data_IF_169780305407
#
_entry.id   IF_169780305407
#
_cell.length_a   1.000
_cell.length_b   1.000
_cell.length_c   1.000
_cell.angle_alpha   90.00
_cell.angle_beta   90.00
_cell.angle_gamma   90.00
#
_symmetry.space_group_name_H-M   'P 1'
#
loop_
_entity.id
_entity.type
_entity.pdbx_description
1 polymer ?
2 water ?
#
# COMPACT_ATOMS: atom_id res chain seq x y z
N UNK A 9 -16.93 -11.93 6.95
CA UNK A 9 -18.24 -11.87 6.29
C UNK A 9 -18.14 -11.22 4.90
N UNK A 10 -17.33 -10.17 4.78
CA UNK A 10 -17.20 -9.46 3.50
C UNK A 10 -16.39 -10.25 2.48
N UNK A 11 -16.97 -10.46 1.28
CA UNK A 11 -16.30 -11.26 0.24
C UNK A 11 -15.06 -10.56 -0.31
N UNK A 12 -13.99 -11.32 -0.50
CA UNK A 12 -12.79 -10.85 -1.16
C UNK A 12 -12.73 -11.37 -2.58
N UNK A 13 -12.29 -10.52 -3.51
CA UNK A 13 -12.08 -10.91 -4.90
C UNK A 13 -10.59 -10.99 -5.15
N UNK A 14 -10.13 -12.06 -5.77
CA UNK A 14 -8.69 -12.35 -5.81
C UNK A 14 -8.03 -12.15 -7.16
N UNK A 15 -8.84 -11.89 -8.18
CA UNK A 15 -8.36 -11.79 -9.55
C UNK A 15 -9.16 -10.76 -10.31
N UNK A 16 -8.52 -10.11 -11.28
CA UNK A 16 -9.22 -9.17 -12.15
C UNK A 16 -10.49 -9.78 -12.73
N UNK A 17 -10.38 -11.02 -13.19
CA UNK A 17 -11.54 -11.66 -13.80
C UNK A 17 -12.67 -11.86 -12.81
N UNK A 18 -12.35 -11.98 -11.53
CA UNK A 18 -13.40 -12.06 -10.53
C UNK A 18 -14.06 -10.71 -10.31
N UNK A 19 -13.27 -9.65 -10.36
CA UNK A 19 -13.85 -8.31 -10.25
C UNK A 19 -14.80 -8.08 -11.41
N UNK A 20 -14.40 -8.45 -12.61
CA UNK A 20 -15.25 -8.29 -13.77
C UNK A 20 -16.52 -9.11 -13.63
N UNK A 21 -16.34 -10.40 -13.30
CA UNK A 21 -17.47 -11.29 -13.04
C UNK A 21 -18.44 -10.75 -11.99
N UNK A 22 -17.91 -10.26 -10.86
CA UNK A 22 -18.76 -9.69 -9.82
C UNK A 22 -19.58 -8.53 -10.36
N UNK A 23 -18.95 -7.72 -11.21
CA UNK A 23 -19.60 -6.53 -11.75
C UNK A 23 -20.56 -6.83 -12.91
N UNK A 24 -20.20 -7.81 -13.75
CA UNK A 24 -21.05 -8.24 -14.85
C UNK A 24 -22.31 -8.98 -14.40
N UNK A 25 -22.30 -9.51 -13.19
CA UNK A 25 -23.36 -10.41 -12.75
C UNK A 25 -24.44 -9.80 -11.87
N UNK A 26 -24.33 -8.51 -11.58
CA UNK A 26 -25.38 -7.86 -10.80
C UNK A 26 -26.22 -7.00 -11.71
N UNK A 27 -27.44 -7.42 -12.00
CA UNK A 27 -28.28 -6.55 -12.80
C UNK A 27 -29.17 -5.69 -11.93
N UNK A 28 -29.23 -6.02 -10.64
CA UNK A 28 -30.25 -5.44 -9.78
C UNK A 28 -29.73 -4.66 -8.58
N UNK A 29 -28.44 -4.72 -8.29
CA UNK A 29 -27.89 -4.00 -7.14
C UNK A 29 -26.63 -3.22 -7.47
N UNK A 30 -26.31 -2.21 -6.66
CA UNK A 30 -25.04 -1.51 -6.82
C UNK A 30 -23.92 -2.41 -6.36
N UNK A 31 -22.88 -2.51 -7.17
CA UNK A 31 -21.69 -3.23 -6.76
C UNK A 31 -20.70 -2.22 -6.21
N UNK A 32 -20.47 -2.33 -4.91
CA UNK A 32 -19.53 -1.48 -4.18
C UNK A 32 -18.20 -2.20 -4.00
N UNK A 33 -17.13 -1.59 -4.50
CA UNK A 33 -15.79 -2.17 -4.38
C UNK A 33 -14.89 -1.35 -3.48
N UNK A 34 -14.27 -1.99 -2.50
CA UNK A 34 -13.25 -1.34 -1.71
C UNK A 34 -11.89 -1.78 -2.22
N UNK A 35 -11.20 -0.88 -2.92
CA UNK A 35 -9.84 -1.14 -3.42
C UNK A 35 -8.82 -0.67 -2.41
N UNK A 36 -8.02 -1.59 -1.86
CA UNK A 36 -7.01 -1.24 -0.88
C UNK A 36 -6.28 -2.44 -0.32
N UNK A 37 -6.11 -2.47 0.99
CA UNK A 37 -5.48 -3.60 1.67
C UNK A 37 -6.14 -3.76 3.02
N UNK A 38 -6.46 -5.00 3.39
CA UNK A 38 -7.08 -5.30 4.68
C UNK A 38 -6.29 -4.74 5.83
N UNK A 39 -4.97 -4.68 5.63
CA UNK A 39 -4.05 -4.33 6.68
C UNK A 39 -3.61 -2.85 6.63
N UNK A 40 -4.18 -2.10 5.72
CA UNK A 40 -3.94 -0.66 5.69
C UNK A 40 -4.81 -0.02 6.79
N UNK A 41 -4.28 0.99 7.51
CA UNK A 41 -5.02 1.66 8.59
C UNK A 41 -6.36 2.26 8.13
N UNK A 42 -6.33 3.07 7.07
CA UNK A 42 -7.52 3.71 6.51
C UNK A 42 -8.56 2.68 6.06
N UNK A 43 -8.10 1.58 5.47
CA UNK A 43 -9.00 0.54 5.00
C UNK A 43 -9.62 -0.22 6.16
N UNK A 44 -8.95 -0.26 7.30
CA UNK A 44 -9.52 -0.91 8.47
C UNK A 44 -10.77 -0.16 8.95
N UNK A 45 -10.69 1.16 8.99
CA UNK A 45 -11.84 1.97 9.35
C UNK A 45 -12.97 1.77 8.34
N UNK A 46 -12.65 1.97 7.06
CA UNK A 46 -13.63 1.84 5.99
C UNK A 46 -14.30 0.48 5.99
N UNK A 47 -13.52 -0.57 6.17
CA UNK A 47 -14.08 -1.92 6.22
C UNK A 47 -14.98 -2.15 7.43
N UNK A 48 -14.67 -1.50 8.54
CA UNK A 48 -15.55 -1.55 9.71
C UNK A 48 -16.93 -0.95 9.40
N UNK A 49 -16.94 0.23 8.79
CA UNK A 49 -18.17 0.84 8.28
C UNK A 49 -18.93 -0.09 7.30
N UNK A 50 -18.27 -0.50 6.22
CA UNK A 50 -18.92 -1.34 5.23
C UNK A 50 -19.51 -2.62 5.84
N UNK A 51 -18.73 -3.29 6.68
CA UNK A 51 -19.15 -4.56 7.27
C UNK A 51 -20.41 -4.40 8.12
N UNK A 52 -20.54 -3.28 8.80
CA UNK A 52 -21.67 -3.10 9.70
C UNK A 52 -22.95 -2.71 8.95
N UNK A 53 -22.81 -1.95 7.87
CA UNK A 53 -23.98 -1.59 7.08
C UNK A 53 -24.31 -2.62 6.00
N UNK A 54 -23.44 -3.60 5.77
CA UNK A 54 -23.64 -4.54 4.66
C UNK A 54 -25.01 -5.22 4.67
N UNK A 55 -25.65 -5.26 5.83
CA UNK A 55 -26.92 -5.96 5.99
C UNK A 55 -28.08 -4.99 5.74
N UNK A 56 -27.99 -3.81 6.34
CA UNK A 56 -28.94 -2.74 6.10
C UNK A 56 -29.20 -2.49 4.60
N UNK A 57 -28.17 -2.66 3.76
CA UNK A 57 -28.22 -2.31 2.34
C UNK A 57 -28.23 -3.49 1.35
N UNK A 58 -28.32 -4.72 1.83
CA UNK A 58 -28.29 -5.89 0.94
C UNK A 58 -29.40 -5.97 -0.12
N UNK A 59 -30.51 -5.30 0.12
CA UNK A 59 -31.58 -5.31 -0.87
C UNK A 59 -31.11 -4.62 -2.15
N UNK A 60 -30.27 -3.61 -2.01
CA UNK A 60 -29.86 -2.83 -3.18
C UNK A 60 -28.34 -2.67 -3.41
N UNK A 61 -27.51 -3.32 -2.60
CA UNK A 61 -26.07 -3.22 -2.82
C UNK A 61 -25.35 -4.47 -2.36
N UNK A 62 -24.27 -4.79 -3.07
CA UNK A 62 -23.39 -5.90 -2.70
C UNK A 62 -21.97 -5.35 -2.59
N UNK A 63 -21.23 -5.81 -1.58
CA UNK A 63 -19.97 -5.19 -1.21
C UNK A 63 -18.79 -6.14 -1.30
N UNK A 64 -17.73 -5.72 -1.99
CA UNK A 64 -16.56 -6.56 -2.19
C UNK A 64 -15.26 -5.88 -1.78
N UNK A 65 -14.32 -6.66 -1.28
CA UNK A 65 -13.00 -6.15 -0.97
C UNK A 65 -12.00 -6.68 -2.00
N UNK A 66 -11.20 -5.79 -2.55
CA UNK A 66 -10.14 -6.15 -3.47
C UNK A 66 -8.77 -5.64 -2.97
N UNK A 67 -7.78 -6.53 -2.91
CA UNK A 67 -6.40 -6.14 -2.59
C UNK A 67 -5.67 -5.63 -3.84
N UNK A 68 -5.21 -4.39 -3.83
CA UNK A 68 -4.62 -3.81 -5.05
C UNK A 68 -3.16 -4.20 -5.36
N UNK A 69 -2.55 -5.02 -4.50
CA UNK A 69 -1.30 -5.69 -4.83
C UNK A 69 -1.62 -7.07 -5.40
N UNK A 70 -2.56 -7.77 -4.78
CA UNK A 70 -2.96 -9.04 -5.35
C UNK A 70 -3.66 -8.84 -6.69
N UNK A 71 -4.44 -7.77 -6.80
CA UNK A 71 -5.16 -7.48 -8.05
C UNK A 71 -4.86 -6.06 -8.46
N UNK A 72 -3.78 -5.86 -9.22
CA UNK A 72 -3.36 -4.49 -9.52
C UNK A 72 -3.82 -4.02 -10.88
N UNK A 73 -4.65 -4.83 -11.54
CA UNK A 73 -5.11 -4.58 -12.91
C UNK A 73 -5.79 -3.24 -13.14
N UNK A 74 -6.41 -2.68 -12.10
CA UNK A 74 -7.18 -1.43 -12.25
C UNK A 74 -6.43 -0.21 -11.67
N UNK A 75 -5.25 -0.45 -11.12
CA UNK A 75 -4.50 0.62 -10.46
C UNK A 75 -4.25 1.83 -11.32
N UNK A 76 -3.97 1.61 -12.60
CA UNK A 76 -3.71 2.72 -13.50
C UNK A 76 -5.00 3.42 -13.96
N UNK A 77 -5.90 2.68 -14.61
CA UNK A 77 -7.13 3.27 -15.15
C UNK A 77 -8.06 3.87 -14.10
N UNK A 78 -8.06 3.31 -12.89
CA UNK A 78 -8.90 3.85 -11.84
C UNK A 78 -8.11 4.73 -10.88
N UNK A 79 -6.83 4.96 -11.21
CA UNK A 79 -5.98 5.92 -10.50
C UNK A 79 -5.93 5.64 -9.02
N UNK A 80 -5.67 4.39 -8.67
CA UNK A 80 -5.82 3.96 -7.30
C UNK A 80 -4.61 4.29 -6.45
N UNK A 81 -4.35 5.58 -6.25
CA UNK A 81 -3.12 5.99 -5.56
C UNK A 81 -3.30 6.24 -4.06
N UNK A 82 -4.55 6.37 -3.63
CA UNK A 82 -4.89 6.53 -2.22
C UNK A 82 -4.85 5.19 -1.49
N UNK A 83 -4.70 5.20 -0.15
CA UNK A 83 -4.72 3.97 0.66
C UNK A 83 -6.07 3.24 0.57
N UNK A 84 -7.15 4.00 0.58
CA UNK A 84 -8.48 3.39 0.57
C UNK A 84 -9.36 4.01 -0.51
N UNK A 85 -9.95 3.17 -1.35
CA UNK A 85 -10.81 3.67 -2.42
C UNK A 85 -12.06 2.81 -2.52
N UNK A 86 -13.22 3.45 -2.36
CA UNK A 86 -14.51 2.80 -2.55
C UNK A 86 -15.15 3.28 -3.85
N UNK A 87 -15.47 2.34 -4.74
CA UNK A 87 -16.11 2.71 -6.00
C UNK A 87 -17.47 2.02 -6.21
N UNK A 88 -18.33 2.69 -6.97
CA UNK A 88 -19.68 2.21 -7.18
C UNK A 88 -19.93 1.83 -8.64
N UNK A 89 -20.47 0.63 -8.86
CA UNK A 89 -20.88 0.21 -10.20
C UNK A 89 -22.34 -0.20 -10.23
N UNK A 90 -22.95 -0.12 -11.40
CA UNK A 90 -24.33 -0.57 -11.57
C UNK A 90 -24.45 -0.98 -13.03
N UNK A 91 -24.87 -2.21 -13.27
CA UNK A 91 -25.05 -2.74 -14.63
C UNK A 91 -23.84 -2.47 -15.50
N UNK A 92 -22.67 -2.79 -14.96
CA UNK A 92 -21.39 -2.68 -15.68
C UNK A 92 -20.89 -1.25 -15.92
N UNK A 93 -21.61 -0.27 -15.38
CA UNK A 93 -21.19 1.12 -15.55
C UNK A 93 -20.63 1.72 -14.28
N UNK A 94 -19.46 2.33 -14.37
CA UNK A 94 -18.96 3.12 -13.26
C UNK A 94 -19.86 4.35 -13.08
N UNK A 95 -20.23 4.61 -11.82
CA UNK A 95 -21.13 5.70 -11.46
C UNK A 95 -20.39 6.80 -10.71
N UNK A 96 -20.44 8.03 -11.22
CA UNK A 96 -19.78 9.16 -10.55
C UNK A 96 -20.62 9.74 -9.43
N UNK A 97 -20.00 10.54 -8.56
CA UNK A 97 -20.75 11.14 -7.46
C UNK A 97 -20.43 12.61 -7.28
N UNK A 98 -21.48 13.40 -7.06
CA UNK A 98 -21.34 14.75 -6.53
C UNK A 98 -21.82 14.78 -5.10
N UNK A 99 -20.86 14.83 -4.16
CA UNK A 99 -21.17 14.93 -2.74
C UNK A 99 -21.02 16.36 -2.26
N UNK A 100 -20.50 17.21 -3.12
CA UNK A 100 -20.31 18.61 -2.78
C UNK A 100 -18.94 18.83 -2.22
N UNK A 101 -18.12 17.78 -2.26
CA UNK A 101 -16.78 17.81 -1.69
C UNK A 101 -16.03 16.59 -2.19
N UNK A 102 -14.71 16.68 -2.26
CA UNK A 102 -13.91 15.52 -2.61
C UNK A 102 -14.02 15.10 -4.07
N UNK A 103 -13.57 13.88 -4.32
CA UNK A 103 -13.50 13.29 -5.65
C UNK A 103 -14.89 12.97 -6.23
N UNK A 104 -14.98 12.85 -7.56
CA UNK A 104 -16.24 12.52 -8.20
C UNK A 104 -16.31 11.09 -8.72
N UNK A 105 -15.20 10.39 -8.68
CA UNK A 105 -15.15 9.03 -9.21
C UNK A 105 -15.13 8.00 -8.11
N UNK A 106 -14.88 8.45 -6.88
CA UNK A 106 -14.61 7.53 -5.80
C UNK A 106 -14.68 8.25 -4.47
N UNK A 107 -14.92 7.49 -3.42
CA UNK A 107 -14.72 7.97 -2.07
C UNK A 107 -13.34 7.48 -1.64
N UNK A 108 -12.40 8.40 -1.47
CA UNK A 108 -11.04 8.02 -1.09
C UNK A 108 -10.58 8.54 0.26
N UNK A 109 -11.52 8.80 1.15
CA UNK A 109 -11.17 9.15 2.52
C UNK A 109 -11.86 8.22 3.51
N UNK A 110 -11.28 8.10 4.70
CA UNK A 110 -11.93 7.34 5.77
C UNK A 110 -13.17 8.11 6.23
N UNK A 111 -14.34 7.59 5.87
CA UNK A 111 -15.57 8.33 6.07
C UNK A 111 -16.29 7.89 7.33
N UNK A 112 -16.29 8.80 8.31
CA UNK A 112 -16.74 8.56 9.68
C UNK A 112 -18.09 7.85 9.79
N UNK A 113 -19.16 8.58 9.47
CA UNK A 113 -20.51 8.16 9.78
C UNK A 113 -21.01 7.00 8.91
N UNK A 114 -21.51 5.95 9.56
CA UNK A 114 -22.07 4.80 8.86
C UNK A 114 -23.29 5.21 8.03
N UNK A 115 -24.09 6.11 8.58
CA UNK A 115 -25.31 6.58 7.95
C UNK A 115 -25.04 7.37 6.67
N UNK A 116 -23.88 8.02 6.56
CA UNK A 116 -23.56 8.73 5.33
C UNK A 116 -23.39 7.71 4.19
N UNK A 117 -22.69 6.62 4.50
CA UNK A 117 -22.39 5.63 3.48
C UNK A 117 -23.69 5.04 2.95
N UNK A 118 -24.53 4.59 3.88
CA UNK A 118 -25.86 4.06 3.55
C UNK A 118 -26.63 5.05 2.66
N UNK A 119 -26.63 6.31 3.06
CA UNK A 119 -27.26 7.38 2.27
C UNK A 119 -26.66 7.52 0.87
N UNK A 120 -25.34 7.39 0.75
CA UNK A 120 -24.67 7.52 -0.53
C UNK A 120 -24.94 6.32 -1.43
N UNK A 121 -24.90 5.13 -0.84
CA UNK A 121 -25.28 3.93 -1.56
C UNK A 121 -26.71 4.04 -2.09
N UNK A 122 -27.65 4.47 -1.24
CA UNK A 122 -29.04 4.62 -1.65
C UNK A 122 -29.15 5.60 -2.80
N UNK A 123 -28.43 6.70 -2.69
CA UNK A 123 -28.37 7.69 -3.74
C UNK A 123 -27.91 7.07 -5.05
N UNK A 124 -26.83 6.29 -4.99
CA UNK A 124 -26.25 5.68 -6.18
C UNK A 124 -27.26 4.73 -6.82
N UNK A 125 -27.87 3.89 -6.00
CA UNK A 125 -28.95 3.01 -6.47
C UNK A 125 -30.12 3.78 -7.13
N UNK A 126 -30.62 4.80 -6.44
CA UNK A 126 -31.71 5.63 -6.95
C UNK A 126 -31.40 6.18 -8.33
N UNK A 127 -30.28 6.88 -8.43
CA UNK A 127 -29.93 7.56 -9.67
C UNK A 127 -29.55 6.58 -10.76
N UNK A 128 -28.84 5.52 -10.39
CA UNK A 128 -28.36 4.58 -11.40
C UNK A 128 -29.51 3.81 -12.04
N UNK A 129 -30.51 3.45 -11.23
CA UNK A 129 -31.72 2.80 -11.76
C UNK A 129 -32.43 3.64 -12.80
N UNK A 130 -32.32 4.96 -12.67
CA UNK A 130 -32.88 5.91 -13.62
C UNK A 130 -31.97 6.14 -14.83
N UNK A 131 -30.85 5.43 -14.90
CA UNK A 131 -29.95 5.51 -16.04
C UNK A 131 -28.95 6.65 -15.96
N UNK A 132 -28.76 7.20 -14.77
CA UNK A 132 -27.84 8.32 -14.61
C UNK A 132 -26.39 7.90 -14.33
N UNK A 133 -25.44 8.48 -15.06
CA UNK A 133 -24.03 8.15 -14.88
C UNK A 133 -23.39 8.98 -13.78
N UNK A 134 -24.18 9.89 -13.21
CA UNK A 134 -23.69 10.69 -12.10
C UNK A 134 -24.84 10.97 -11.16
N UNK A 135 -24.64 10.73 -9.87
CA UNK A 135 -25.70 11.05 -8.92
C UNK A 135 -25.26 12.16 -7.98
N UNK A 136 -26.23 12.90 -7.47
CA UNK A 136 -25.90 13.95 -6.52
C UNK A 136 -26.64 13.71 -5.22
N UNK A 137 -25.88 13.54 -4.15
CA UNK A 137 -26.48 13.26 -2.86
C UNK A 137 -27.36 14.44 -2.46
N UNK A 138 -28.47 14.17 -1.76
CA UNK A 138 -29.36 15.25 -1.32
C UNK A 138 -28.66 16.20 -0.34
N UNK A 139 -27.73 15.66 0.44
CA UNK A 139 -27.01 16.47 1.42
C UNK A 139 -25.67 16.93 0.87
N UNK A 140 -25.30 18.17 1.18
CA UNK A 140 -23.98 18.70 0.85
C UNK A 140 -23.06 18.53 2.05
N UNK A 141 -22.03 17.70 1.86
CA UNK A 141 -21.01 17.54 2.87
C UNK A 141 -19.91 18.58 2.62
N UNK A 142 -19.76 19.55 3.52
CA UNK A 142 -18.72 20.57 3.38
C UNK A 142 -18.45 21.29 4.70
N UNK A 164 -13.49 8.09 -18.97
CA UNK A 164 -12.20 8.07 -18.25
C UNK A 164 -12.17 7.05 -17.10
N UNK A 165 -13.33 6.55 -16.67
CA UNK A 165 -13.36 5.38 -15.78
C UNK A 165 -14.20 4.28 -16.42
N UNK A 166 -13.61 3.50 -17.32
CA UNK A 166 -14.38 2.50 -18.06
C UNK A 166 -14.71 1.27 -17.21
N UNK A 167 -15.61 0.43 -17.73
CA UNK A 167 -16.01 -0.81 -17.06
C UNK A 167 -14.78 -1.70 -16.89
N UNK A 168 -14.83 -2.64 -15.93
CA UNK A 168 -13.67 -3.49 -15.62
C UNK A 168 -13.22 -4.33 -16.79
N UNK A 169 -14.16 -4.77 -17.62
CA UNK A 169 -13.82 -5.53 -18.81
C UNK A 169 -12.96 -4.71 -19.73
N UNK A 170 -13.35 -3.45 -19.92
CA UNK A 170 -12.58 -2.52 -20.73
C UNK A 170 -11.15 -2.40 -20.22
N UNK A 171 -10.99 -2.32 -18.90
CA UNK A 171 -9.64 -2.16 -18.36
C UNK A 171 -8.80 -3.41 -18.56
N UNK A 172 -9.39 -4.58 -18.30
CA UNK A 172 -8.70 -5.86 -18.51
C UNK A 172 -8.28 -6.02 -19.97
N UNK A 173 -9.21 -5.73 -20.87
CA UNK A 173 -8.97 -5.80 -22.30
C UNK A 173 -7.83 -4.87 -22.76
N UNK A 174 -7.79 -3.65 -22.24
CA UNK A 174 -6.75 -2.69 -22.60
C UNK A 174 -5.41 -3.05 -21.99
N UNK A 175 -5.41 -3.68 -20.81
CA UNK A 175 -4.17 -4.18 -20.25
C UNK A 175 -3.59 -5.27 -21.15
N UNK A 176 -4.47 -6.09 -21.71
CA UNK A 176 -4.05 -7.19 -22.60
C UNK A 176 -3.24 -6.69 -23.80
N UNK A 177 -3.75 -5.67 -24.49
CA UNK A 177 -3.11 -5.22 -25.72
C UNK A 177 -1.73 -4.60 -25.44
N UNK A 178 -1.65 -3.76 -24.41
CA UNK A 178 -0.40 -3.10 -24.03
C UNK A 178 0.75 -4.10 -23.85
N UNK A 179 0.39 -5.36 -23.64
CA UNK A 179 1.37 -6.45 -23.62
C UNK A 179 1.04 -7.48 -24.70
N UNK B 9 16.03 11.75 -7.02
CA UNK B 9 14.76 11.78 -6.31
C UNK B 9 14.79 11.11 -4.93
N UNK B 10 15.53 10.01 -4.78
CA UNK B 10 15.60 9.34 -3.48
C UNK B 10 16.47 10.14 -2.50
N UNK B 11 15.94 10.39 -1.30
CA UNK B 11 16.70 11.18 -0.32
C UNK B 11 17.97 10.47 0.15
N UNK B 12 19.02 11.25 0.43
CA UNK B 12 20.25 10.71 0.99
C UNK B 12 20.41 11.20 2.41
N UNK B 13 21.00 10.37 3.26
CA UNK B 13 21.25 10.75 4.64
C UNK B 13 22.76 10.86 4.79
N UNK B 14 23.23 12.03 5.21
CA UNK B 14 24.65 12.34 5.12
C UNK B 14 25.42 12.21 6.42
N UNK B 15 24.70 11.99 7.52
CA UNK B 15 25.34 11.87 8.83
C UNK B 15 24.66 10.80 9.65
N UNK B 16 25.36 10.26 10.63
CA UNK B 16 24.78 9.27 11.51
C UNK B 16 23.56 9.80 12.25
N UNK B 17 23.61 11.07 12.66
CA UNK B 17 22.48 11.61 13.39
C UNK B 17 21.25 11.70 12.51
N UNK B 18 21.46 11.85 11.21
CA UNK B 18 20.34 11.92 10.27
C UNK B 18 19.72 10.56 10.07
N UNK B 19 20.54 9.51 10.08
CA UNK B 19 19.97 8.19 9.99
C UNK B 19 19.07 7.96 11.20
N UNK B 20 19.61 8.24 12.38
CA UNK B 20 18.81 8.09 13.59
C UNK B 20 17.53 8.94 13.51
N UNK B 21 17.69 10.21 13.13
CA UNK B 21 16.57 11.11 12.96
C UNK B 21 15.50 10.55 12.02
N UNK B 22 15.92 10.01 10.88
CA UNK B 22 15.00 9.44 9.91
C UNK B 22 14.21 8.28 10.51
N UNK B 23 14.88 7.51 11.36
CA UNK B 23 14.29 6.30 11.91
C UNK B 23 13.42 6.61 13.12
N UNK B 24 13.84 7.58 13.92
CA UNK B 24 13.10 8.00 15.11
C UNK B 24 11.81 8.71 14.77
N UNK B 25 11.79 9.36 13.61
CA UNK B 25 10.69 10.27 13.35
C UNK B 25 9.54 9.70 12.50
N UNK B 26 9.60 8.43 12.14
CA UNK B 26 8.49 7.80 11.42
C UNK B 26 7.74 6.89 12.38
N UNK B 27 6.46 7.16 12.54
CA UNK B 27 5.64 6.40 13.46
C UNK B 27 4.69 5.47 12.71
N UNK B 28 4.49 5.76 11.44
CA UNK B 28 3.45 5.07 10.68
C UNK B 28 3.99 4.29 9.48
N UNK B 29 5.28 4.40 9.19
CA UNK B 29 5.81 3.71 8.01
C UNK B 29 7.11 2.94 8.28
N UNK B 30 7.34 1.92 7.46
CA UNK B 30 8.61 1.25 7.51
C UNK B 30 9.65 2.21 6.97
N UNK B 31 10.77 2.31 7.65
CA UNK B 31 11.92 2.98 7.08
C UNK B 31 12.79 1.94 6.40
N UNK B 32 12.97 2.12 5.09
CA UNK B 32 13.86 1.26 4.32
C UNK B 32 15.17 1.99 4.07
N UNK B 33 16.29 1.40 4.51
CA UNK B 33 17.62 1.99 4.30
C UNK B 33 18.46 1.16 3.32
N UNK B 34 19.01 1.81 2.31
CA UNK B 34 19.97 1.15 1.44
C UNK B 34 21.36 1.64 1.85
N UNK B 35 22.11 0.77 2.51
CA UNK B 35 23.49 1.05 2.95
C UNK B 35 24.45 0.58 1.88
N UNK B 36 25.22 1.50 1.29
CA UNK B 36 26.14 1.11 0.23
C UNK B 36 26.81 2.31 -0.42
N UNK B 37 26.75 2.39 -1.75
CA UNK B 37 27.30 3.54 -2.48
C UNK B 37 26.54 3.72 -3.77
N UNK B 38 26.22 4.97 -4.12
CA UNK B 38 25.60 5.27 -5.41
C UNK B 38 26.38 4.71 -6.61
N UNK B 39 27.69 4.63 -6.48
CA UNK B 39 28.57 4.25 -7.59
C UNK B 39 28.96 2.77 -7.57
N UNK B 40 28.47 2.02 -6.61
CA UNK B 40 28.71 0.58 -6.60
C UNK B 40 27.74 -0.06 -7.59
N UNK B 41 28.21 -1.07 -8.36
CA UNK B 41 27.39 -1.72 -9.41
C UNK B 41 26.12 -2.40 -8.86
N UNK B 42 26.26 -3.14 -7.77
CA UNK B 42 25.11 -3.78 -7.12
C UNK B 42 24.09 -2.75 -6.62
N UNK B 43 24.59 -1.65 -6.06
CA UNK B 43 23.71 -0.61 -5.55
C UNK B 43 23.00 0.14 -6.67
N UNK B 44 23.61 0.22 -7.84
CA UNK B 44 22.95 0.90 -8.96
C UNK B 44 21.70 0.15 -9.40
N UNK B 45 21.80 -1.17 -9.45
CA UNK B 45 20.67 -1.99 -9.83
C UNK B 45 19.63 -1.91 -8.72
N UNK B 46 20.08 -2.05 -7.48
CA UNK B 46 19.16 -1.96 -6.35
C UNK B 46 18.47 -0.60 -6.24
N UNK B 47 19.22 0.48 -6.45
CA UNK B 47 18.61 1.83 -6.39
C UNK B 47 17.61 2.03 -7.52
N UNK B 48 17.81 1.33 -8.62
CA UNK B 48 16.86 1.39 -9.73
C UNK B 48 15.49 0.84 -9.32
N UNK B 49 15.50 -0.37 -8.75
CA UNK B 49 14.32 -0.97 -8.13
C UNK B 49 13.67 -0.08 -7.07
N UNK B 50 14.44 0.35 -6.08
CA UNK B 50 13.90 1.20 -5.01
C UNK B 50 13.27 2.47 -5.55
N UNK B 51 13.93 3.10 -6.50
CA UNK B 51 13.43 4.35 -7.06
C UNK B 51 12.12 4.13 -7.79
N UNK B 52 12.01 3.03 -8.51
CA UNK B 52 10.85 2.80 -9.36
C UNK B 52 9.65 2.24 -8.58
N UNK B 53 9.84 1.89 -7.32
CA UNK B 53 8.72 1.49 -6.50
C UNK B 53 8.39 2.51 -5.40
N UNK B 54 9.19 3.56 -5.26
CA UNK B 54 9.04 4.49 -4.12
C UNK B 54 7.66 5.13 -4.01
N UNK B 55 7.02 5.35 -5.15
CA UNK B 55 5.68 5.92 -5.18
C UNK B 55 4.65 4.86 -4.84
N UNK B 56 4.84 3.68 -5.42
CA UNK B 56 3.95 2.54 -5.20
C UNK B 56 3.74 2.25 -3.71
N UNK B 57 4.77 2.48 -2.90
CA UNK B 57 4.74 2.09 -1.47
C UNK B 57 4.82 3.29 -0.51
N UNK B 58 4.61 4.49 -1.05
CA UNK B 58 4.69 5.71 -0.23
C UNK B 58 3.78 5.71 1.00
N UNK B 59 2.66 5.00 0.92
CA UNK B 59 1.69 5.02 2.01
C UNK B 59 2.15 4.28 3.26
N UNK B 60 3.13 3.39 3.10
CA UNK B 60 3.56 2.60 4.21
C UNK B 60 5.07 2.37 4.30
N UNK B 61 5.83 3.02 3.42
CA UNK B 61 7.29 2.90 3.47
C UNK B 61 7.95 4.16 2.97
N UNK B 62 9.08 4.51 3.58
CA UNK B 62 9.87 5.64 3.12
C UNK B 62 11.32 5.15 2.93
N UNK B 63 11.94 5.57 1.84
CA UNK B 63 13.21 5.01 1.41
C UNK B 63 14.36 6.01 1.43
N UNK B 64 15.44 5.66 2.12
CA UNK B 64 16.62 6.51 2.24
C UNK B 64 17.85 5.79 1.72
N UNK B 65 18.79 6.57 1.17
CA UNK B 65 20.08 6.01 0.75
C UNK B 65 21.19 6.53 1.65
N UNK B 66 22.06 5.63 2.08
CA UNK B 66 23.16 5.99 2.97
C UNK B 66 24.50 5.52 2.40
N UNK B 67 25.44 6.45 2.23
CA UNK B 67 26.78 6.09 1.80
C UNK B 67 27.65 5.65 2.99
N UNK B 68 28.09 4.40 3.00
CA UNK B 68 28.77 3.86 4.19
C UNK B 68 30.25 4.24 4.29
N UNK B 69 30.72 5.09 3.40
CA UNK B 69 31.98 5.76 3.61
C UNK B 69 31.69 7.11 4.23
N UNK B 70 30.76 7.85 3.64
CA UNK B 70 30.39 9.11 4.24
C UNK B 70 29.79 8.91 5.64
N UNK B 71 29.08 7.81 5.84
CA UNK B 71 28.46 7.51 7.12
C UNK B 71 28.76 6.06 7.52
N UNK B 72 29.91 5.85 8.17
CA UNK B 72 30.32 4.47 8.46
C UNK B 72 29.93 4.00 9.86
N UNK B 73 29.17 4.81 10.58
CA UNK B 73 28.83 4.56 11.99
C UNK B 73 28.21 3.20 12.28
N UNK B 74 27.52 2.63 11.30
CA UNK B 74 26.77 1.39 11.50
C UNK B 74 27.46 0.19 10.87
N UNK B 75 28.60 0.44 10.23
CA UNK B 75 29.27 -0.61 9.47
C UNK B 75 29.57 -1.83 10.31
N UNK B 76 30.01 -1.61 11.54
CA UNK B 76 30.40 -2.73 12.37
C UNK B 76 29.21 -3.47 12.93
N UNK B 77 28.30 -2.76 13.59
CA UNK B 77 27.17 -3.41 14.25
C UNK B 77 26.06 -3.91 13.33
N UNK B 78 25.96 -3.36 12.14
CA UNK B 78 25.02 -3.91 11.16
C UNK B 78 25.77 -4.80 10.17
N UNK B 79 27.08 -4.92 10.35
CA UNK B 79 27.88 -5.88 9.59
C UNK B 79 27.80 -5.62 8.10
N UNK B 80 28.00 -4.36 7.73
CA UNK B 80 27.72 -3.96 6.38
C UNK B 80 28.91 -4.25 5.48
N UNK B 81 29.26 -5.53 5.36
CA UNK B 81 30.44 -5.93 4.60
C UNK B 81 30.14 -6.25 3.14
N UNK B 82 28.86 -6.32 2.80
CA UNK B 82 28.44 -6.49 1.41
C UNK B 82 28.39 -5.13 0.71
N UNK B 83 28.55 -5.10 -0.63
CA UNK B 83 28.46 -3.83 -1.36
C UNK B 83 27.08 -3.16 -1.29
N UNK B 84 26.01 -3.95 -1.23
CA UNK B 84 24.67 -3.40 -1.14
C UNK B 84 23.86 -4.05 -0.04
N UNK B 85 23.32 -3.24 0.86
CA UNK B 85 22.52 -3.77 1.96
C UNK B 85 21.24 -2.96 2.17
N UNK B 86 20.10 -3.64 2.19
CA UNK B 86 18.84 -3.03 2.52
C UNK B 86 18.33 -3.52 3.88
N UNK B 87 18.01 -2.59 4.77
CA UNK B 87 17.47 -2.97 6.05
C UNK B 87 16.12 -2.29 6.31
N UNK B 88 15.31 -2.90 7.14
CA UNK B 88 13.99 -2.36 7.41
C UNK B 88 13.86 -1.97 8.86
N UNK B 89 13.24 -0.83 9.11
CA UNK B 89 12.99 -0.40 10.47
C UNK B 89 11.54 -0.02 10.63
N UNK B 90 11.01 -0.23 11.82
CA UNK B 90 9.67 0.23 12.13
C UNK B 90 9.64 0.66 13.58
N UNK B 91 9.16 1.88 13.81
CA UNK B 91 9.04 2.45 15.14
C UNK B 91 10.29 2.25 15.96
N UNK B 92 11.43 2.52 15.33
CA UNK B 92 12.74 2.43 15.96
C UNK B 92 13.28 1.02 16.20
N UNK B 93 12.57 0.02 15.71
CA UNK B 93 13.03 -1.36 15.85
C UNK B 93 13.49 -1.92 14.51
N UNK B 94 14.67 -2.54 14.50
CA UNK B 94 15.10 -3.30 13.33
C UNK B 94 14.17 -4.50 13.15
N UNK B 95 13.81 -4.80 11.91
CA UNK B 95 12.85 -5.87 11.60
C UNK B 95 13.52 -7.00 10.84
N UNK B 96 13.52 -8.21 11.40
CA UNK B 96 14.11 -9.34 10.70
C UNK B 96 13.15 -9.94 9.70
N UNK B 97 13.70 -10.60 8.69
CA UNK B 97 12.89 -11.21 7.65
C UNK B 97 13.23 -12.68 7.44
N UNK B 98 12.19 -13.48 7.20
CA UNK B 98 12.36 -14.85 6.76
C UNK B 98 11.79 -14.95 5.34
N UNK B 99 12.68 -14.98 4.36
CA UNK B 99 12.30 -15.12 2.96
C UNK B 99 12.44 -16.56 2.48
N UNK B 100 13.11 -17.39 3.27
CA UNK B 100 13.32 -18.78 2.90
C UNK B 100 14.78 -19.04 2.62
N UNK B 101 15.45 -18.03 2.09
CA UNK B 101 16.88 -18.09 1.85
C UNK B 101 17.52 -16.80 2.32
N UNK B 102 18.80 -16.64 2.05
CA UNK B 102 19.50 -15.41 2.38
C UNK B 102 19.58 -15.09 3.85
N UNK B 103 20.10 -13.90 4.11
CA UNK B 103 20.27 -13.34 5.45
C UNK B 103 18.92 -13.02 6.11
N UNK B 104 18.88 -12.96 7.43
CA UNK B 104 17.62 -12.67 8.12
C UNK B 104 17.53 -11.24 8.65
N UNK B 105 18.64 -10.53 8.62
CA UNK B 105 18.69 -9.17 9.11
C UNK B 105 18.64 -8.10 8.02
N UNK B 106 18.87 -8.52 6.78
CA UNK B 106 19.05 -7.57 5.70
C UNK B 106 18.86 -8.28 4.39
N UNK B 107 18.68 -7.51 3.32
CA UNK B 107 18.74 -8.05 1.97
C UNK B 107 20.05 -7.56 1.37
N UNK B 108 21.04 -8.45 1.31
CA UNK B 108 22.37 -8.11 0.80
C UNK B 108 22.67 -8.59 -0.62
N UNK B 109 21.64 -8.70 -1.45
CA UNK B 109 21.86 -9.02 -2.86
C UNK B 109 21.03 -8.13 -3.77
N UNK B 110 21.46 -7.98 -5.02
CA UNK B 110 20.70 -7.22 -6.00
C UNK B 110 19.40 -7.98 -6.29
N UNK B 111 18.27 -7.32 -6.06
CA UNK B 111 16.98 -8.01 -6.20
C UNK B 111 16.28 -7.67 -7.50
N UNK B 112 16.21 -8.66 -8.39
CA UNK B 112 15.68 -8.49 -9.73
C UNK B 112 14.26 -7.89 -9.73
N UNK B 113 13.29 -8.70 -9.34
CA UNK B 113 11.88 -8.35 -9.48
C UNK B 113 11.47 -7.16 -8.62
N UNK B 114 10.95 -6.11 -9.25
CA UNK B 114 10.37 -4.98 -8.54
C UNK B 114 9.28 -5.47 -7.57
N UNK B 115 8.44 -6.38 -8.05
CA UNK B 115 7.29 -6.85 -7.30
C UNK B 115 7.69 -7.60 -6.04
N UNK B 116 8.84 -8.28 -6.06
CA UNK B 116 9.30 -8.95 -4.84
C UNK B 116 9.56 -7.93 -3.73
N UNK B 117 10.24 -6.84 -4.07
CA UNK B 117 10.57 -5.84 -3.08
C UNK B 117 9.30 -5.22 -2.50
N UNK B 118 8.33 -4.90 -3.37
CA UNK B 118 7.07 -4.37 -2.91
C UNK B 118 6.38 -5.37 -1.99
N UNK B 119 6.44 -6.64 -2.36
CA UNK B 119 5.85 -7.70 -1.54
C UNK B 119 6.54 -7.82 -0.18
N UNK B 120 7.85 -7.68 -0.15
CA UNK B 120 8.62 -7.77 1.09
C UNK B 120 8.35 -6.57 2.00
N UNK B 121 8.34 -5.38 1.43
CA UNK B 121 8.03 -4.18 2.19
C UNK B 121 6.63 -4.26 2.79
N UNK B 122 5.66 -4.74 2.01
CA UNK B 122 4.31 -4.91 2.54
C UNK B 122 4.28 -5.92 3.67
N UNK B 123 5.05 -6.98 3.52
CA UNK B 123 5.14 -7.99 4.57
C UNK B 123 5.68 -7.38 5.87
N UNK B 124 6.73 -6.56 5.74
CA UNK B 124 7.35 -5.94 6.89
C UNK B 124 6.37 -5.01 7.59
N UNK B 125 5.71 -4.16 6.80
CA UNK B 125 4.66 -3.29 7.32
C UNK B 125 3.57 -4.06 8.07
N UNK B 126 2.94 -5.03 7.41
CA UNK B 126 1.93 -5.88 8.06
C UNK B 126 2.41 -6.47 9.38
N UNK B 127 3.53 -7.17 9.32
CA UNK B 127 4.03 -7.86 10.49
C UNK B 127 4.42 -6.90 11.58
N UNK B 128 5.17 -5.88 11.21
CA UNK B 128 5.70 -4.96 12.20
C UNK B 128 4.57 -4.19 12.88
N UNK B 129 3.52 -3.84 12.14
CA UNK B 129 2.35 -3.18 12.74
C UNK B 129 1.69 -4.04 13.82
N UNK B 130 1.80 -5.35 13.70
CA UNK B 130 1.27 -6.25 14.73
C UNK B 130 2.25 -6.51 15.87
N UNK B 131 3.37 -5.78 15.90
CA UNK B 131 4.33 -5.90 16.98
C UNK B 131 5.38 -6.99 16.80
N UNK B 132 5.41 -7.60 15.62
CA UNK B 132 6.35 -8.68 15.37
C UNK B 132 7.74 -8.19 15.00
N UNK B 133 8.76 -8.75 15.66
CA UNK B 133 10.16 -8.44 15.38
C UNK B 133 10.77 -9.22 14.22
N UNK B 134 10.07 -10.25 13.75
CA UNK B 134 10.48 -10.97 12.54
C UNK B 134 9.24 -11.24 11.70
N UNK B 135 9.33 -10.99 10.40
CA UNK B 135 8.19 -11.26 9.54
C UNK B 135 8.59 -12.34 8.55
N UNK B 136 7.63 -13.17 8.15
CA UNK B 136 7.94 -14.22 7.19
C UNK B 136 7.11 -14.01 5.92
N UNK B 137 7.80 -13.89 4.79
CA UNK B 137 7.11 -13.65 3.53
C UNK B 137 6.15 -14.80 3.22
N UNK B 138 4.97 -14.49 2.68
CA UNK B 138 4.04 -15.55 2.28
C UNK B 138 4.66 -16.47 1.21
N UNK B 139 5.52 -15.92 0.36
CA UNK B 139 6.21 -16.72 -0.66
C UNK B 139 7.58 -17.15 -0.17
N UNK B 140 8.00 -18.35 -0.57
CA UNK B 140 9.36 -18.83 -0.33
C UNK B 140 10.22 -18.53 -1.56
N UNK B 141 11.34 -17.85 -1.35
CA UNK B 141 12.23 -17.45 -2.45
C UNK B 141 13.46 -18.35 -2.60
N UNK B 164 21.33 -8.38 18.95
CA UNK B 164 22.11 -7.77 17.86
C UNK B 164 21.22 -6.95 16.93
N UNK B 165 21.84 -6.18 16.05
CA UNK B 165 21.10 -5.20 15.24
C UNK B 165 20.17 -4.35 16.11
N UNK B 166 20.75 -3.54 17.00
CA UNK B 166 19.89 -2.66 17.79
C UNK B 166 19.53 -1.39 17.01
N UNK B 167 18.61 -0.59 17.55
CA UNK B 167 18.24 0.70 16.98
C UNK B 167 19.48 1.55 16.68
N UNK B 168 19.39 2.42 15.66
CA UNK B 168 20.51 3.29 15.28
C UNK B 168 21.01 4.14 16.45
N UNK B 169 20.08 4.57 17.30
CA UNK B 169 20.42 5.29 18.52
C UNK B 169 21.42 4.56 19.40
N UNK B 170 21.18 3.27 19.63
CA UNK B 170 22.07 2.45 20.46
C UNK B 170 23.45 2.30 19.85
N UNK B 171 23.50 2.14 18.53
CA UNK B 171 24.79 2.02 17.84
C UNK B 171 25.58 3.31 18.01
N UNK B 172 24.91 4.45 17.85
CA UNK B 172 25.58 5.74 18.01
C UNK B 172 26.14 5.90 19.42
N UNK B 173 25.34 5.54 20.42
CA UNK B 173 25.78 5.58 21.82
C UNK B 173 27.03 4.73 22.06
N UNK B 174 26.98 3.49 21.60
CA UNK B 174 28.06 2.54 21.80
C UNK B 174 29.36 3.03 21.18
N UNK B 175 29.25 3.74 20.05
CA UNK B 175 30.44 4.30 19.41
C UNK B 175 31.04 5.43 20.24
N UNK B 176 30.19 6.13 21.00
CA UNK B 176 30.71 7.15 21.91
C UNK B 176 31.57 6.49 23.00
N UNK B 177 31.03 5.44 23.62
CA UNK B 177 31.77 4.78 24.70
C UNK B 177 33.13 4.24 24.28
N UNK B 178 33.17 3.51 23.17
CA UNK B 178 34.43 2.94 22.67
C UNK B 178 35.56 3.97 22.56
N UNK B 179 35.19 5.23 22.29
CA UNK B 179 36.16 6.32 22.27
C UNK B 179 35.87 7.36 23.35
#
# INVERSE_FOLDING_TARGET
MAHHHHHHMLPHLHNGWQVDQAILSEEDRVVVIRFGHDWDPTCMKMDEVLYSIAEKVKNFAVIYLVDITEVPDFNKMYELYDPCTVMFFFRNKHIMIDLGTGNNNKINWAMEDKQEMVDIIETVYRGARKGRGLVVSPKDYSKRNEAKTGADTTAAGPLFQQRPYPSPGAVLRANAEASRTKQQD
MAHHHHHHMLPHLHNGWQVDQAILSEEDRVVVIRFGHDWDPTCMKMDEVLYSIAEKVKNFAVIYLVDITEVPDFNKMYELYDPCTVMFFFRNKHIMIDLGTGNNNKINWAMEDKQEMVDIIETVYRGARKGRGLVVSPKDYSKRNEAKTGADTTAAGPLFQQRPYPSPGAVLRANAEASRTKQQD
#
